data_IF_100194333823
#
_entry.id   IF_100194333823
#
_cell.length_a   1.000
_cell.length_b   1.000
_cell.length_c   1.000
_cell.angle_alpha   90.00
_cell.angle_beta   90.00
_cell.angle_gamma   90.00
#
_symmetry.space_group_name_H-M   'P 1'
#
loop_
_entity.id
_entity.type
_entity.pdbx_description
1 polymer ?
#
# COMPACT_ATOMS: atom_id res chain seq x y z
N UNK A 1 -49.31 13.31 37.98
CA UNK A 1 -50.77 13.32 36.72
C UNK A 1 -50.68 13.95 35.56
N UNK A 2 -51.53 14.01 35.16
CA UNK A 2 -51.58 14.46 33.97
C UNK A 2 -51.92 15.67 33.07
N UNK A 3 -50.89 15.77 32.12
CA UNK A 3 -51.83 16.58 30.83
C UNK A 3 -50.65 17.06 29.79
N UNK A 4 -50.86 16.90 28.78
CA UNK A 4 -51.78 17.32 27.48
C UNK A 4 -50.53 17.97 26.71
N UNK A 5 -50.54 18.24 25.37
CA UNK A 5 -50.97 17.82 24.11
C UNK A 5 -50.18 17.56 23.03
N UNK A 6 -50.70 16.38 22.15
CA UNK A 6 -50.78 16.48 21.08
C UNK A 6 -49.98 17.09 19.43
N UNK A 7 -50.17 16.40 19.10
CA UNK A 7 -49.22 16.41 17.67
C UNK A 7 -49.50 15.42 16.24
N UNK A 8 -50.80 15.39 15.52
CA UNK A 8 -51.10 14.84 14.26
C UNK A 8 -49.72 14.41 13.50
N UNK A 9 -49.64 13.56 12.46
CA UNK A 9 -51.11 12.71 12.02
C UNK A 9 -49.58 12.21 10.49
N UNK A 10 -50.16 10.69 10.15
CA UNK A 10 -50.09 9.76 8.96
C UNK A 10 -51.06 8.75 9.34
N UNK A 11 -51.66 8.34 8.40
CA UNK A 11 -52.46 7.76 8.28
C UNK A 11 -51.94 5.92 7.73
N UNK A 12 -52.66 4.82 8.00
CA UNK A 12 -52.12 3.48 7.51
C UNK A 12 -53.04 3.12 6.49
N UNK A 13 -53.04 2.34 5.74
CA UNK A 13 -53.63 1.14 5.40
C UNK A 13 -52.97 1.57 3.35
N UNK A 14 -52.83 0.03 2.73
CA UNK A 14 -53.00 -1.51 3.08
C UNK A 14 -52.28 -2.07 2.37
N UNK A 15 -52.30 -3.35 3.24
CA UNK A 15 -51.52 -4.66 2.67
C UNK A 15 -52.54 -5.28 1.25
N UNK A 16 -51.82 -5.70 0.51
CA UNK A 16 -51.79 -6.67 -0.20
C UNK A 16 -51.03 -7.87 0.80
N UNK A 17 -51.43 -9.29 -0.05
CA UNK A 17 -50.32 -10.31 0.40
C UNK A 17 -50.50 -11.34 -0.83
N UNK A 18 -49.35 -12.42 -0.95
CA UNK A 18 -49.46 -13.50 -1.38
C UNK A 18 -49.46 -13.93 -2.86
N UNK A 19 -48.39 -14.50 -3.29
CA UNK A 19 -48.40 -15.28 -4.42
C UNK A 19 -47.09 -16.12 -4.40
N UNK A 20 -46.62 -17.34 -4.14
CA UNK A 20 -46.30 -18.95 -4.21
C UNK A 20 -45.60 -18.99 -5.89
N UNK A 21 -44.23 -18.71 -5.99
CA UNK A 21 -43.66 -19.83 -7.36
C UNK A 21 -42.84 -20.54 -7.53
N UNK A 22 -42.29 -21.60 -7.61
CA UNK A 22 -41.62 -22.80 -7.24
C UNK A 22 -39.90 -22.22 -7.80
N UNK A 23 -39.37 -22.49 -7.28
CA UNK A 23 -38.25 -22.99 -8.03
C UNK A 23 -37.76 -23.33 -9.39
N UNK A 24 -36.48 -22.63 -10.14
CA UNK A 24 -35.94 -23.41 -10.89
C UNK A 24 -34.53 -22.93 -11.07
N UNK A 25 -34.11 -24.08 -11.33
CA UNK A 25 -31.97 -24.04 -10.83
C UNK A 25 -31.72 -23.65 -12.68
N UNK A 26 -31.48 -22.34 -12.85
CA UNK A 26 -30.67 -22.86 -14.29
C UNK A 26 -29.40 -22.47 -13.64
N UNK A 27 -28.61 -23.44 -14.64
CA UNK A 27 -27.03 -23.44 -15.12
C UNK A 27 -26.57 -22.02 -15.22
N UNK A 28 -25.72 -21.25 -14.28
CA UNK A 28 -24.40 -20.57 -14.43
C UNK A 28 -23.47 -21.03 -15.32
N UNK A 29 -23.76 -20.54 -16.95
CA UNK A 29 -22.30 -20.37 -17.97
C UNK A 29 -21.64 -19.67 -17.39
N UNK A 30 -20.29 -19.69 -17.29
CA UNK A 30 -19.43 -18.48 -16.85
C UNK A 30 -19.62 -17.31 -17.68
N UNK A 31 -19.86 -16.16 -17.07
CA UNK A 31 -19.94 -15.03 -17.71
C UNK A 31 -18.47 -14.48 -18.13
N UNK A 32 -18.35 -14.34 -19.65
CA UNK A 32 -17.00 -14.11 -20.43
C UNK A 32 -16.62 -13.01 -19.75
N UNK A 33 -15.42 -12.85 -18.90
CA UNK A 33 -14.51 -11.49 -18.87
C UNK A 33 -14.79 -10.62 -20.38
N UNK A 34 -15.11 -9.83 -20.42
CA UNK A 34 -15.01 -8.14 -21.24
C UNK A 34 -13.46 -7.82 -21.78
N UNK A 35 -12.66 -8.64 -22.95
CA UNK A 35 -11.42 -8.23 -22.97
C UNK A 35 -11.57 -6.51 -23.79
N UNK A 36 -10.52 -5.82 -23.14
CA UNK A 36 -10.68 -4.68 -23.97
C UNK A 36 -11.06 -3.52 -23.20
N UNK A 37 -10.63 -2.93 -21.82
CA UNK A 37 -10.54 -1.92 -21.69
C UNK A 37 -9.03 -1.08 -21.85
N UNK A 38 -8.49 -0.65 -23.04
CA UNK A 38 -7.66 0.64 -22.68
C UNK A 38 -7.68 1.54 -22.15
N UNK A 39 -6.62 1.60 -20.93
CA UNK A 39 -6.57 2.71 -20.80
C UNK A 39 -5.38 3.40 -21.46
N UNK A 40 -6.23 4.57 -21.83
CA UNK A 40 -4.96 5.58 -22.76
C UNK A 40 -4.29 6.19 -21.49
N UNK A 41 -3.50 6.05 -21.99
CA UNK A 41 -2.37 7.06 -21.58
C UNK A 41 -2.46 8.31 -21.76
N UNK A 42 -2.76 9.22 -20.36
CA UNK A 42 -2.85 10.97 -20.27
C UNK A 42 -1.63 10.83 -20.74
N UNK A 43 -1.43 12.43 -21.69
CA UNK A 43 -0.65 13.22 -22.20
C UNK A 43 0.15 13.89 -20.92
N UNK A 44 1.20 13.56 -20.79
CA UNK A 44 2.39 14.22 -19.86
C UNK A 44 2.22 15.60 -20.22
N UNK A 45 1.41 16.18 -19.18
CA UNK A 45 1.87 17.91 -18.95
C UNK A 45 3.39 18.42 -18.21
N UNK A 46 3.81 19.19 -18.68
CA UNK A 46 5.23 19.99 -19.06
C UNK A 46 5.77 19.38 -17.24
N UNK A 47 6.75 19.42 -17.27
CA UNK A 47 7.80 18.34 -16.27
C UNK A 47 8.04 19.93 -15.36
N UNK A 48 7.76 20.33 -13.66
CA UNK A 48 8.13 20.78 -13.11
C UNK A 48 10.23 20.36 -13.18
N UNK A 49 11.18 21.54 -13.34
CA UNK A 49 12.25 21.91 -13.73
C UNK A 49 13.60 20.84 -12.17
N UNK A 50 13.06 19.98 -11.57
CA UNK A 50 13.39 19.11 -10.75
C UNK A 50 13.80 17.50 -10.84
N UNK A 51 14.82 17.27 -11.37
CA UNK A 51 15.09 16.20 -11.50
C UNK A 51 15.85 15.98 -12.82
N UNK A 52 17.27 15.89 -13.05
CA UNK A 52 18.05 15.43 -13.91
C UNK A 52 17.46 13.73 -14.96
N UNK A 53 17.67 13.59 -16.23
CA UNK A 53 17.06 11.91 -16.07
C UNK A 53 18.12 11.32 -15.82
N UNK A 54 17.96 10.43 -15.18
CA UNK A 54 18.60 8.80 -14.91
C UNK A 54 18.66 7.69 -15.44
N UNK A 55 19.27 7.21 -15.88
CA UNK A 55 19.51 5.59 -16.36
C UNK A 55 19.49 4.88 -14.40
N UNK A 56 18.43 4.04 -14.98
CA UNK A 56 18.09 2.72 -13.68
C UNK A 56 18.49 1.75 -14.40
N UNK A 57 18.77 1.47 -15.45
CA UNK A 57 18.63 0.16 -16.32
C UNK A 57 19.39 0.20 -17.45
N UNK A 58 20.22 -0.28 -18.06
CA UNK A 58 20.99 -0.53 -19.00
C UNK A 58 21.43 -1.59 -19.55
N UNK A 59 20.81 -3.07 -19.93
CA UNK A 59 21.03 -4.34 -19.85
C UNK A 59 20.34 -5.17 -20.69
N UNK A 60 20.67 -6.13 -21.57
CA UNK A 60 19.90 -7.20 -22.60
C UNK A 60 19.36 -6.18 -23.45
N UNK A 61 19.76 -5.15 -23.62
CA UNK A 61 18.77 -4.33 -24.78
C UNK A 61 17.59 -3.50 -24.52
N UNK A 62 17.44 -3.32 -22.70
CA UNK A 62 16.23 -3.27 -22.42
C UNK A 62 16.98 -2.15 -21.33
N UNK A 63 16.28 -0.82 -22.04
CA UNK A 63 17.04 0.84 -21.23
C UNK A 63 15.91 1.08 -20.39
N UNK A 64 16.23 1.17 -19.22
CA UNK A 64 15.07 1.90 -18.18
C UNK A 64 15.92 3.43 -17.77
N UNK A 65 14.92 4.57 -18.16
CA UNK A 65 15.31 6.16 -18.09
C UNK A 65 14.24 6.60 -16.93
N UNK A 66 14.46 7.03 -15.55
CA UNK A 66 13.53 8.36 -15.00
C UNK A 66 14.25 9.53 -15.30
N UNK A 67 13.00 9.77 -16.04
CA UNK A 67 13.04 11.46 -16.68
C UNK A 67 12.89 12.50 -15.80
N UNK A 68 12.38 12.26 -14.42
CA UNK A 68 12.24 13.75 -13.88
C UNK A 68 11.32 12.73 -12.47
N UNK A 69 10.52 13.95 -11.87
CA UNK A 69 9.45 13.80 -10.86
C UNK A 69 8.79 14.59 -10.57
N UNK A 70 7.01 14.52 -10.59
CA UNK A 70 5.85 15.18 -10.59
C UNK A 70 5.48 14.56 -9.39
N UNK A 71 5.70 15.45 -8.21
CA UNK A 71 5.32 15.36 -6.83
C UNK A 71 3.67 15.87 -6.70
N UNK A 72 2.88 16.47 -7.43
CA UNK A 72 1.41 17.09 -7.65
C UNK A 72 0.65 16.51 -8.97
N UNK A 73 1.40 15.64 -9.12
CA UNK A 73 0.02 14.34 -10.18
C UNK A 73 -1.20 13.83 -9.76
N UNK A 74 -2.36 14.39 -10.48
CA UNK A 74 -3.28 13.81 -9.81
C UNK A 74 -3.91 13.34 -9.00
N UNK A 75 -3.07 11.89 -9.23
CA UNK A 75 -3.70 10.94 -8.15
C UNK A 75 -2.58 10.45 -7.09
N UNK A 76 -1.52 11.03 -7.12
CA UNK A 76 -0.23 11.14 -6.75
C UNK A 76 1.01 11.65 -6.90
N UNK A 77 2.13 11.40 -6.37
CA UNK A 77 3.23 11.57 -7.00
C UNK A 77 3.66 10.96 -7.59
N UNK A 78 4.29 10.94 -9.25
CA UNK A 78 4.76 10.51 -9.77
C UNK A 78 6.26 10.21 -10.50
N UNK A 79 6.69 9.39 -10.14
CA UNK A 79 8.05 8.97 -10.97
C UNK A 79 8.23 8.94 -12.93
N UNK A 80 8.31 9.90 -13.81
CA UNK A 80 8.41 9.26 -15.21
C UNK A 80 9.45 8.65 -15.50
N UNK A 81 8.91 7.49 -16.24
CA UNK A 81 10.00 6.56 -16.90
C UNK A 81 9.71 6.19 -18.32
N UNK A 82 10.96 5.98 -18.95
CA UNK A 82 10.99 5.93 -20.79
C UNK A 82 11.69 4.55 -20.22
N UNK A 83 11.26 3.22 -20.73
CA UNK A 83 11.24 1.85 -21.30
C UNK A 83 11.99 1.65 -22.85
N UNK A 84 12.84 1.76 -22.85
CA UNK A 84 13.38 1.43 -24.30
C UNK A 84 14.11 -0.02 -24.37
N UNK A 85 12.64 -0.57 -25.59
CA UNK A 85 13.09 -2.02 -25.30
C UNK A 85 13.64 -2.57 -26.66
N UNK A 86 15.23 -2.50 -27.23
CA UNK A 86 15.36 -2.85 -28.27
C UNK A 86 16.03 -4.68 -28.40
N UNK A 87 16.06 -5.04 -27.46
CA UNK A 87 15.60 -7.34 -27.87
C UNK A 87 14.83 -7.90 -28.41
N UNK A 88 14.98 -8.90 -28.48
CA UNK A 88 14.30 -9.62 -29.36
C UNK A 88 12.61 -10.69 -28.05
N UNK A 89 12.35 -9.57 -27.33
CA UNK A 89 11.55 -10.49 -26.18
C UNK A 89 10.47 -9.00 -25.99
N UNK A 90 9.47 -9.47 -26.11
CA UNK A 90 8.04 -8.40 -25.37
C UNK A 90 8.29 -8.56 -23.56
N UNK A 91 8.58 -6.99 -23.07
CA UNK A 91 8.79 -7.34 -21.82
C UNK A 91 8.00 -6.42 -21.12
N UNK A 92 8.01 -6.47 -19.70
CA UNK A 92 6.85 -5.31 -18.45
C UNK A 92 7.60 -5.39 -17.94
N UNK A 93 7.60 -4.36 -17.43
CA UNK A 93 8.33 -3.07 -16.31
C UNK A 93 7.40 -3.05 -14.93
N UNK A 94 7.40 -4.19 -13.66
CA UNK A 94 6.71 -3.48 -12.45
C UNK A 94 7.87 -2.79 -11.22
N UNK A 95 7.63 -2.70 -10.34
CA UNK A 95 7.91 -2.32 -9.62
C UNK A 95 8.33 -2.88 -8.28
N UNK A 96 9.67 -3.63 -7.43
CA UNK A 96 9.46 -4.80 -6.66
C UNK A 96 9.55 -3.88 -5.42
N UNK A 97 9.95 -2.21 -5.26
CA UNK A 97 10.22 -1.85 -3.90
C UNK A 97 10.13 -0.25 -4.02
N UNK A 98 9.01 0.29 -3.67
CA UNK A 98 8.71 1.89 -3.12
C UNK A 98 9.06 2.37 -2.09
N UNK A 99 9.99 3.75 -1.79
CA UNK A 99 9.86 4.10 -0.63
C UNK A 99 9.93 6.11 -1.22
N UNK A 100 9.27 6.82 -0.12
CA UNK A 100 9.12 8.36 0.06
C UNK A 100 10.00 8.47 1.17
N UNK A 101 10.34 9.46 1.11
CA UNK A 101 11.39 9.65 2.43
C UNK A 101 12.15 8.83 3.25
N UNK A 102 12.36 7.72 3.07
CA UNK A 102 12.31 6.37 4.04
C UNK A 102 11.07 5.75 4.21
N UNK A 103 10.22 5.46 3.54
CA UNK A 103 9.22 5.15 3.85
C UNK A 103 8.41 4.31 2.62
N UNK A 104 8.32 3.21 3.30
CA UNK A 104 8.24 1.79 2.02
C UNK A 104 6.44 1.90 1.70
N UNK A 105 6.15 1.88 0.98
CA UNK A 105 4.47 2.43 0.15
C UNK A 105 4.44 1.64 -1.15
N UNK A 106 3.45 1.07 -1.69
CA UNK A 106 3.16 0.28 -2.52
C UNK A 106 3.46 1.41 -3.79
N UNK A 107 4.52 1.17 -4.58
CA UNK A 107 4.50 2.03 -5.82
C UNK A 107 3.79 1.67 -7.24
N UNK A 108 3.28 1.80 -7.87
CA UNK A 108 2.22 1.35 -8.81
C UNK A 108 2.89 1.42 -9.86
N UNK A 109 3.23 0.35 -10.68
CA UNK A 109 4.00 0.37 -12.34
C UNK A 109 3.59 -0.88 -12.42
N UNK A 110 3.38 -0.52 -13.88
CA UNK A 110 3.26 -1.69 -14.65
C UNK A 110 3.19 -1.14 -16.27
N UNK A 111 4.48 -1.02 -16.57
CA UNK A 111 4.48 -0.90 -17.95
C UNK A 111 4.75 -1.99 -19.22
N UNK A 112 4.43 -2.03 -20.10
CA UNK A 112 4.28 -2.79 -21.16
C UNK A 112 5.30 -2.64 -22.59
N UNK A 113 6.23 -2.91 -23.39
CA UNK A 113 7.09 -2.64 -24.29
C UNK A 113 7.60 -3.73 -24.58
N UNK A 114 6.78 -4.15 -26.18
CA UNK A 114 7.28 -5.29 -27.31
C UNK A 114 8.36 -4.56 -27.59
N UNK A 115 8.65 -6.25 -28.04
CA UNK A 115 10.27 -5.80 -29.01
C UNK A 115 10.57 -4.69 -30.15
N UNK A 116 11.31 -4.12 -29.71
CA UNK A 116 11.86 -3.04 -30.56
C UNK A 116 11.07 -1.60 -30.22
N UNK A 117 10.05 -1.58 -29.33
CA UNK A 117 9.33 -0.63 -28.56
C UNK A 117 10.07 0.52 -27.62
N UNK A 118 9.53 1.91 -28.06
CA UNK A 118 9.77 2.74 -26.72
C UNK A 118 8.56 3.29 -25.99
N UNK A 119 8.40 2.99 -24.97
CA UNK A 119 7.28 3.56 -23.89
C UNK A 119 7.69 4.32 -23.01
N UNK A 120 6.50 5.19 -22.36
CA UNK A 120 6.62 6.46 -21.35
C UNK A 120 5.48 6.32 -20.41
N UNK A 121 5.71 6.06 -19.73
CA UNK A 121 4.41 6.14 -18.45
C UNK A 121 5.09 6.52 -17.28
N UNK A 122 4.12 6.34 -16.26
CA UNK A 122 4.89 6.59 -14.37
C UNK A 122 4.75 5.57 -13.28
N UNK A 123 5.69 5.42 -12.15
CA UNK A 123 5.50 4.89 -11.38
C UNK A 123 4.96 5.61 -10.66
N UNK A 124 3.28 4.93 -10.25
CA UNK A 124 2.67 6.23 -9.16
C UNK A 124 2.68 5.68 -7.62
N UNK A 125 2.86 6.53 -6.93
CA UNK A 125 2.84 6.28 -5.41
C UNK A 125 1.29 7.30 -5.42
N UNK A 126 0.44 6.43 -4.56
CA UNK A 126 -0.78 7.06 -4.52
C UNK A 126 -1.22 8.28 -3.49
N UNK A 127 -1.99 9.23 -3.91
CA UNK A 127 -1.79 10.19 -2.47
C UNK A 127 -2.22 9.94 -1.48
N UNK A 128 -3.43 9.05 -1.38
CA UNK A 128 -4.16 8.27 -0.08
C UNK A 128 -2.85 7.71 0.78
N UNK A 129 -1.69 6.83 0.02
CA UNK A 129 -0.86 6.26 0.80
C UNK A 129 0.28 7.14 0.88
N UNK A 130 0.96 7.93 0.62
CA UNK A 130 1.49 9.13 0.91
C UNK A 130 1.15 10.21 2.23
N UNK A 131 -0.57 10.32 2.04
CA UNK A 131 -0.70 10.53 3.40
C UNK A 131 -1.23 9.69 4.86
N UNK A 132 -1.54 8.87 4.46
CA UNK A 132 -1.91 7.72 5.45
C UNK A 132 -0.26 7.23 6.08
N UNK A 133 0.76 7.68 5.25
CA UNK A 133 2.28 7.56 5.74
C UNK A 133 2.83 8.76 6.10
N UNK A 134 2.09 9.83 6.38
CA UNK A 134 2.30 10.87 6.28
C UNK A 134 4.01 11.86 5.97
N UNK A 135 4.18 11.06 4.54
CA UNK A 135 5.25 11.28 4.02
C UNK A 135 5.19 12.74 3.22
N UNK A 136 6.01 13.52 3.44
CA UNK A 136 6.20 14.80 1.97
C UNK A 136 6.43 14.13 0.68
N UNK A 137 5.64 14.33 -0.34
CA UNK A 137 6.04 13.88 -1.69
C UNK A 137 7.04 14.47 -2.19
N UNK A 138 7.70 15.70 -1.35
CA UNK A 138 9.25 16.41 -1.79
C UNK A 138 10.08 15.44 -0.70
N UNK A 139 11.45 15.68 -1.27
CA UNK A 139 12.52 14.71 -0.63
C UNK A 139 13.12 13.62 -0.97
N UNK A 140 13.41 12.62 -0.92
CA UNK A 140 13.91 11.75 -1.85
C UNK A 140 12.60 10.31 -1.88
N UNK A 141 13.04 9.85 -3.45
CA UNK A 141 12.65 8.40 -3.57
C UNK A 141 13.67 7.86 -3.33
N UNK A 142 12.83 6.36 -3.22
CA UNK A 142 13.68 5.13 -3.48
C UNK A 142 12.70 3.93 -4.40
N UNK A 143 13.38 3.17 -5.53
CA UNK A 143 12.92 2.60 -6.16
C UNK A 143 13.78 1.42 -6.66
N UNK A 144 13.53 0.19 -6.57
CA UNK A 144 13.61 -1.24 -7.26
C UNK A 144 12.58 -1.61 -7.98
N UNK A 145 12.68 -1.70 -9.62
CA UNK A 145 12.32 -2.28 -10.86
C UNK A 145 12.79 -3.49 -10.97
N UNK A 146 11.63 -4.58 -11.26
CA UNK A 146 11.72 -5.63 -11.86
C UNK A 146 11.54 -5.48 -13.49
N UNK A 147 12.18 -6.30 -14.66
CA UNK A 147 11.76 -6.46 -15.75
C UNK A 147 11.38 -8.37 -16.49
N UNK A 148 10.10 -8.16 -17.10
CA UNK A 148 9.64 -9.57 -16.49
C UNK A 148 9.60 -9.62 -18.20
N UNK A 149 9.47 -11.31 -18.88
CA UNK A 149 9.32 -11.04 -19.91
C UNK A 149 7.60 -11.82 -19.76
N UNK A 150 6.81 -10.72 -20.62
CA UNK A 150 5.40 -10.96 -20.93
C UNK A 150 4.88 -11.95 -20.75
N UNK A 151 5.08 -13.11 -21.37
CA UNK A 151 4.37 -14.72 -21.58
C UNK A 151 4.66 -15.50 -20.42
N UNK A 152 6.19 -15.48 -20.32
CA UNK A 152 5.99 -16.12 -18.77
C UNK A 152 6.62 -15.35 -17.50
N UNK A 153 6.26 -14.52 -17.42
CA UNK A 153 6.31 -13.64 -16.05
C UNK A 153 7.77 -14.19 -15.21
N UNK A 154 8.62 -14.46 -16.09
CA UNK A 154 9.98 -14.84 -15.86
C UNK A 154 10.88 -13.56 -15.70
N UNK A 155 11.17 -13.11 -14.13
CA UNK A 155 12.25 -11.99 -13.93
C UNK A 155 13.50 -12.01 -14.67
N UNK A 156 13.92 -11.28 -15.91
CA UNK A 156 14.62 -11.37 -17.15
C UNK A 156 16.09 -10.81 -16.31
N UNK A 157 15.39 -9.05 -15.39
CA UNK A 157 16.34 -8.16 -14.80
C UNK A 157 15.92 -7.54 -14.05
N UNK A 158 16.59 -7.09 -12.84
CA UNK A 158 16.36 -6.47 -11.23
C UNK A 158 17.35 -5.11 -11.57
N UNK A 159 16.72 -3.94 -11.62
CA UNK A 159 17.34 -2.66 -11.22
C UNK A 159 18.29 -2.92 -9.70
N UNK A 160 19.59 -2.15 -9.61
CA UNK A 160 19.74 -2.04 -8.09
C UNK A 160 18.87 -0.94 -7.43
N UNK A 161 18.83 -1.29 -5.87
CA UNK A 161 18.27 -0.34 -5.33
C UNK A 161 18.70 1.33 -5.83
N UNK A 162 17.67 2.42 -5.75
CA UNK A 162 18.25 3.14 -6.80
C UNK A 162 17.37 4.40 -5.49
N UNK A 163 18.53 5.35 -4.93
CA UNK A 163 17.85 6.32 -4.37
C UNK A 163 18.12 7.69 -4.68
N UNK A 164 17.25 8.51 -4.91
CA UNK A 164 17.79 9.91 -5.37
C UNK A 164 16.50 10.88 -4.66
N UNK A 165 17.19 12.20 -4.47
CA UNK A 165 16.71 13.30 -4.23
C UNK A 165 16.11 13.85 -5.29
N UNK A 166 14.35 14.54 -4.78
CA UNK A 166 13.65 14.69 -5.78
C UNK A 166 13.36 16.44 -5.47
N UNK A 167 14.08 17.30 -4.54
CA UNK A 167 14.24 18.66 -5.03
C UNK A 167 14.93 19.25 -3.76
N UNK A 168 15.70 20.36 -3.73
CA UNK A 168 16.91 20.30 -3.07
C UNK A 168 16.36 20.63 -1.30
N UNK A 169 14.54 20.75 -1.64
CA UNK A 169 13.76 21.31 -0.27
C UNK A 169 13.85 20.06 1.17
N UNK A 170 14.48 19.00 1.30
CA UNK A 170 14.58 17.87 1.74
C UNK A 170 13.06 17.82 2.39
N UNK A 171 12.39 16.74 2.13
CA UNK A 171 11.41 15.87 2.80
C UNK A 171 11.48 14.79 3.80
N UNK A 172 10.25 15.16 5.18
CA UNK A 172 10.60 13.87 5.96
C UNK A 172 9.42 12.83 5.91
N UNK A 173 9.30 12.21 6.83
CA UNK A 173 8.35 11.09 7.24
C UNK A 173 8.27 11.52 8.54
N UNK A 174 7.29 11.88 8.56
CA UNK A 174 6.90 12.41 10.37
C UNK A 174 6.16 11.04 11.03
N UNK A 175 7.06 10.54 12.06
CA UNK A 175 7.23 9.53 13.27
C UNK A 175 5.82 9.34 13.32
N UNK A 176 4.71 9.16 13.16
CA UNK A 176 2.84 9.34 13.93
C UNK A 176 3.60 9.50 15.64
N UNK A 177 2.59 10.03 16.26
CA UNK A 177 2.48 9.83 17.41
C UNK A 177 1.33 8.76 17.80
N UNK A 178 1.70 7.98 18.59
CA UNK A 178 1.20 6.28 18.97
C UNK A 178 1.58 5.93 20.30
N UNK A 179 1.71 4.27 20.75
CA UNK A 179 1.83 3.86 21.70
C UNK A 179 2.81 2.25 21.05
N UNK A 180 4.17 2.67 21.63
CA UNK A 180 4.86 1.28 20.84
C UNK A 180 4.19 0.28 21.63
N UNK A 181 3.96 -0.42 20.76
CA UNK A 181 3.38 -2.05 21.36
C UNK A 181 5.40 -2.78 21.49
N UNK A 182 6.07 -2.54 20.81
CA UNK A 182 7.11 -3.33 20.75
C UNK A 182 8.22 -2.90 20.54
N UNK A 183 9.90 -2.62 20.80
CA UNK A 183 10.90 -2.11 20.56
C UNK A 183 11.45 -3.47 21.35
N UNK A 184 11.46 -4.23 21.08
CA UNK A 184 12.28 -5.52 20.91
C UNK A 184 13.33 -5.29 20.14
N UNK A 185 14.61 -5.62 20.27
CA UNK A 185 15.88 -5.71 18.97
C UNK A 185 16.08 -4.41 17.96
N UNK A 186 15.82 -4.85 16.09
CA UNK A 186 16.24 -3.56 15.74
C UNK A 186 14.94 -3.70 14.92
N UNK A 187 13.29 -4.09 15.52
CA UNK A 187 12.02 -3.52 14.64
C UNK A 187 11.53 -3.05 15.76
N UNK A 188 10.68 -1.86 15.67
CA UNK A 188 9.74 -1.07 16.13
C UNK A 188 8.11 -1.50 15.35
N UNK A 189 7.35 -1.14 16.36
CA UNK A 189 6.26 -1.48 16.16
C UNK A 189 5.24 -0.29 16.73
N UNK A 190 4.78 0.40 16.38
CA UNK A 190 3.92 1.65 17.15
C UNK A 190 2.53 1.49 16.60
N UNK A 191 1.47 1.62 17.38
CA UNK A 191 0.08 1.89 16.64
C UNK A 191 -0.35 3.75 16.79
N UNK A 192 -0.30 3.97 15.69
CA UNK A 192 -1.17 5.43 15.74
C UNK A 192 -2.07 5.44 15.48
N UNK A 193 -2.08 6.55 16.46
CA UNK A 193 -3.50 7.54 16.33
C UNK A 193 -4.14 8.86 15.41
N UNK A 194 -5.05 8.69 14.49
CA UNK A 194 -5.59 9.98 13.72
C UNK A 194 -5.80 10.60 14.37
N UNK A 195 -6.45 10.80 15.31
CA UNK A 195 -6.91 12.44 16.08
C UNK A 195 -7.03 11.74 17.77
N UNK A 196 -5.67 11.73 18.56
CA UNK A 196 -5.63 11.11 19.68
C UNK A 196 -6.37 9.47 19.86
N UNK A 197 -6.98 9.13 18.67
CA UNK A 197 -7.38 7.90 18.85
C UNK A 197 -6.59 6.86 18.44
N UNK A 198 -5.98 5.98 19.09
CA UNK A 198 -5.46 4.43 18.38
C UNK A 198 -6.04 3.79 17.38
N UNK A 199 -7.25 4.04 17.64
CA UNK A 199 -8.25 2.87 16.61
C UNK A 199 -9.14 4.41 15.98
N UNK A 200 -8.88 3.88 14.92
CA UNK A 200 -10.30 4.10 13.96
C UNK A 200 -11.18 3.50 13.45
N UNK A 201 -11.18 3.46 11.76
CA UNK A 201 -11.98 2.26 11.01
C UNK A 201 -10.61 1.18 11.30
N UNK A 202 -9.82 0.70 11.45
CA UNK A 202 -8.77 0.41 11.37
C UNK A 202 -7.47 0.55 12.42
N UNK A 203 -6.41 -0.14 13.07
CA UNK A 203 -5.82 -0.30 13.44
C UNK A 203 -4.49 0.26 12.47
N UNK A 204 -3.86 1.19 12.81
CA UNK A 204 -2.32 1.61 11.73
C UNK A 204 -1.73 1.47 13.06
N UNK A 205 -0.55 0.45 12.08
CA UNK A 205 0.96 0.10 12.76
C UNK A 205 2.22 0.87 11.69
N UNK A 206 2.57 1.59 12.64
CA UNK A 206 4.29 2.05 11.95
C UNK A 206 5.03 0.91 12.04
N UNK A 207 5.69 0.80 11.35
CA UNK A 207 6.70 -0.44 11.77
C UNK A 207 7.94 -0.11 10.94
N UNK A 208 8.84 0.26 12.26
CA UNK A 208 10.24 0.70 11.83
C UNK A 208 11.47 -0.45 11.17
N UNK A 209 12.21 -0.35 10.40
CA UNK A 209 13.48 -1.24 10.80
C UNK A 209 14.29 -0.74 10.37
N UNK A 210 15.47 -0.82 11.90
CA UNK A 210 16.46 -0.60 12.41
C UNK A 210 17.41 -1.08 12.08
N UNK A 211 17.47 -2.29 11.49
CA UNK A 211 18.52 -3.65 11.55
C UNK A 211 19.47 -3.12 9.98
N UNK A 212 20.52 -3.38 9.58
CA UNK A 212 21.40 -3.06 8.19
C UNK A 212 20.86 -4.71 7.14
N UNK A 213 19.44 -5.02 7.48
CA UNK A 213 18.78 -6.23 6.38
C UNK A 213 17.76 -6.03 6.21
N UNK A 214 17.15 -6.56 5.41
CA UNK A 214 15.16 -6.68 4.64
C UNK A 214 14.75 -7.31 5.91
N UNK A 215 13.83 -7.31 6.57
CA UNK A 215 12.94 -7.91 7.40
C UNK A 215 11.43 -8.15 6.68
N UNK A 216 11.09 -9.49 7.20
CA UNK A 216 9.98 -9.14 7.07
C UNK A 216 9.10 -9.31 8.07
N UNK A 217 8.05 -8.16 8.79
CA UNK A 217 7.26 -8.25 9.73
C UNK A 217 6.17 -8.97 9.55
N UNK A 218 5.56 -9.92 9.94
CA UNK A 218 4.21 -10.96 10.29
C UNK A 218 3.76 -10.66 11.31
N UNK A 219 2.26 -9.84 11.57
CA UNK A 219 1.32 -9.75 12.33
C UNK A 219 0.60 -11.38 12.43
N UNK A 220 1.49 -12.14 13.07
CA UNK A 220 0.43 -13.52 13.22
C UNK A 220 -0.89 -13.87 14.27
N UNK A 221 -0.93 -13.08 14.79
CA UNK A 221 -2.48 -12.58 15.58
C UNK A 221 -2.74 -11.40 15.79
N UNK A 222 -3.72 -10.72 15.59
CA UNK A 222 -4.20 -9.64 16.37
C UNK A 222 -5.69 -9.80 16.83
N UNK A 223 -5.91 -9.69 18.15
CA UNK A 223 -6.95 -9.03 18.60
C UNK A 223 -7.53 -7.84 19.38
N UNK A 224 -8.63 -8.23 19.49
CA UNK A 224 -9.20 -6.68 20.12
C UNK A 224 -10.36 -7.80 21.12
N UNK A 225 -9.68 -8.04 22.51
CA UNK A 225 -10.90 -8.88 23.45
C UNK A 225 -11.01 -10.67 23.15
N UNK A 226 -12.31 -10.66 22.64
CA UNK A 226 -12.15 -12.09 22.33
C UNK A 226 -12.13 -12.14 20.42
N UNK A 227 -12.49 -11.13 19.43
CA UNK A 227 -12.66 -10.75 17.94
C UNK A 227 -10.93 -10.67 17.47
N UNK A 228 -11.15 -11.47 16.65
CA UNK A 228 -9.84 -11.74 15.51
C UNK A 228 -9.73 -10.85 14.93
N UNK A 229 -8.56 -10.39 13.96
CA UNK A 229 -8.39 -9.22 13.20
C UNK A 229 -7.27 -9.51 11.93
N UNK A 230 -6.82 -8.78 11.67
CA UNK A 230 -5.15 -8.61 11.10
C UNK A 230 -4.61 -10.10 10.21
N UNK A 231 -5.71 -10.88 9.85
CA UNK A 231 -5.34 -12.04 9.17
C UNK A 231 -4.06 -11.58 7.99
N UNK A 232 -3.00 -12.25 7.89
CA UNK A 232 -1.98 -12.31 6.33
C UNK A 232 -1.55 -10.72 6.31
N UNK A 233 -1.39 -9.91 7.79
CA UNK A 233 -0.77 -8.48 7.80
C UNK A 233 0.33 -8.51 7.55
N UNK A 234 0.90 -7.98 6.41
CA UNK A 234 2.87 -8.24 6.39
C UNK A 234 3.65 -6.95 6.13
N UNK A 235 4.66 -7.10 6.66
CA UNK A 235 5.21 -5.62 6.40
C UNK A 235 6.95 -5.95 5.76
N UNK A 236 6.76 -5.86 4.87
CA UNK A 236 8.73 -5.83 4.00
C UNK A 236 9.32 -5.00 3.85
N UNK A 237 10.05 -4.88 4.53
CA UNK A 237 11.19 -3.66 5.53
C UNK A 237 12.89 -3.80 4.98
N UNK A 238 12.93 -2.44 3.79
CA UNK A 238 14.68 -2.53 3.18
C UNK A 238 15.43 -2.03 4.72
N UNK A 239 16.59 -2.12 4.85
CA UNK A 239 17.30 -1.20 6.07
C UNK A 239 17.13 -0.10 6.31
N UNK A 240 16.51 0.23 7.61
CA UNK A 240 16.49 1.54 7.68
C UNK A 240 15.56 2.59 7.52
N UNK A 241 14.64 1.78 7.07
CA UNK A 241 13.00 2.04 6.40
C UNK A 241 11.59 1.90 7.22
N UNK A 242 10.75 2.25 7.14
CA UNK A 242 10.00 2.48 7.82
C UNK A 242 8.37 1.87 6.89
N UNK A 243 7.31 2.12 7.53
CA UNK A 243 6.12 1.20 6.39
C UNK A 243 4.91 1.85 7.24
N UNK A 244 4.03 2.05 7.26
CA UNK A 244 2.67 2.40 7.38
C UNK A 244 1.58 1.46 7.10
N UNK A 245 1.16 -0.04 8.01
CA UNK A 245 0.25 -1.08 7.63
C UNK A 245 -0.96 -0.44 8.18
N UNK A 246 -2.03 -1.11 7.70
CA UNK A 246 -3.84 -0.89 8.27
C UNK A 246 -4.14 -2.14 8.78
N UNK A 247 -4.60 -2.57 9.79
CA UNK A 247 -5.02 -3.64 10.44
C UNK A 247 -6.36 -3.38 10.84
N UNK A 248 -7.18 -4.04 9.63
CA UNK A 248 -8.71 -4.33 10.03
C UNK A 248 -9.06 -5.08 11.68
N UNK A 249 -9.36 -4.51 12.93
CA UNK A 249 -10.02 -5.48 13.96
C UNK A 249 -11.30 -5.66 13.89
N UNK A 250 -11.93 -6.23 14.36
CA UNK A 250 -13.61 -6.47 14.67
C UNK A 250 -13.79 -5.40 15.71
N UNK A 251 -15.53 -4.76 15.15
CA UNK A 251 -15.65 -3.91 15.71
C UNK A 251 -15.62 -2.10 15.30
N UNK A 252 -16.27 -1.67 16.30
CA UNK A 252 -15.92 0.01 16.04
C UNK A 252 -14.93 0.45 17.07
N UNK A 253 -14.25 1.66 16.90
CA UNK A 253 -13.41 1.93 17.56
C UNK A 253 -13.84 2.67 19.77
N UNK A 254 -15.27 3.10 19.07
CA UNK A 254 -15.96 3.27 20.36
C UNK A 254 -16.38 1.93 21.11
N UNK A 255 -15.95 0.45 20.33
CA UNK A 255 -16.55 -0.98 21.29
C UNK A 255 -14.97 -1.46 21.68
N UNK A 256 -13.79 -1.05 21.71
CA UNK A 256 -12.54 -0.78 21.84
C UNK A 256 -12.03 -0.21 23.00
N UNK A 257 -12.37 0.56 23.68
CA UNK A 257 -12.53 1.39 24.88
C UNK A 257 -12.34 0.34 26.01
N UNK A 258 -11.55 0.56 26.98
CA UNK A 258 -11.24 -0.53 28.27
C UNK A 258 -10.68 -1.97 27.83
N UNK A 259 -10.83 -2.41 26.68
CA UNK A 259 -10.29 -3.28 25.92
C UNK A 259 -8.80 -3.97 25.99
N UNK A 260 -8.67 -5.29 26.10
CA UNK A 260 -6.93 -5.24 25.63
C UNK A 260 -6.75 -5.82 24.18
N UNK A 261 -5.95 -4.70 23.19
CA UNK A 261 -5.38 -5.53 21.99
C UNK A 261 -4.30 -6.43 22.32
N UNK A 262 -4.49 -7.21 21.88
CA UNK A 262 -3.37 -8.68 21.79
C UNK A 262 -2.81 -8.86 20.39
N UNK A 263 -1.60 -8.52 20.41
CA UNK A 263 -0.47 -8.93 19.29
C UNK A 263 0.58 -9.47 19.34
N UNK A 264 0.44 -10.86 18.67
CA UNK A 264 1.74 -11.73 18.08
C UNK A 264 2.44 -11.11 17.01
N UNK A 265 3.50 -10.89 16.78
CA UNK A 265 4.38 -10.89 15.41
C UNK A 265 5.73 -11.60 15.75
N UNK A 266 6.36 -11.86 14.31
CA UNK A 266 6.93 -12.64 13.75
C UNK A 266 8.11 -11.71 13.39
N UNK A 267 9.36 -11.80 13.21
CA UNK A 267 10.35 -11.06 12.83
C UNK A 267 11.33 -11.90 11.90
N UNK A 268 11.72 -12.12 10.39
CA UNK A 268 12.09 -13.11 9.83
C UNK A 268 12.94 -11.90 8.75
N UNK A 269 14.18 -12.64 8.21
CA UNK A 269 14.93 -12.33 7.90
C UNK A 269 14.53 -12.55 5.96
N UNK A 270 14.56 -11.27 5.69
CA UNK A 270 13.84 -12.00 3.85
C UNK A 270 14.06 -12.31 3.08
N UNK A 271 15.64 -12.63 2.87
CA UNK A 271 16.25 -13.44 2.12
C UNK A 271 16.39 -14.69 2.48
N UNK A 272 16.93 -15.28 3.85
CA UNK A 272 17.08 -16.13 4.50
C UNK A 272 15.58 -17.07 4.48
N UNK A 273 14.10 -16.14 4.66
CA UNK A 273 13.05 -17.01 5.72
C UNK A 273 13.23 -17.52 7.39
N UNK A 274 14.36 -17.02 7.89
CA UNK A 274 14.91 -17.55 9.11
C UNK A 274 14.18 -16.25 9.91
N UNK A 275 13.17 -16.69 11.31
CA UNK A 275 12.93 -16.83 12.12
C UNK A 275 13.84 -16.19 13.08
N UNK A 276 13.66 -14.34 13.28
CA UNK A 276 14.98 -13.80 14.12
C UNK A 276 14.35 -12.99 15.74
N UNK A 277 13.28 -13.02 15.46
CA UNK A 277 12.17 -12.69 16.98
C UNK A 277 10.96 -12.92 16.59
N UNK A 278 10.56 -13.61 17.78
CA UNK A 278 8.54 -13.72 17.98
C UNK A 278 8.34 -12.93 19.50
N UNK A 279 7.15 -12.10 19.28
CA UNK A 279 6.82 -11.12 20.01
C UNK A 279 5.51 -11.47 20.45
N UNK A 280 5.19 -11.14 22.08
CA UNK A 280 3.37 -11.20 21.89
C UNK A 280 3.52 -9.79 23.15
N UNK A 281 2.69 -9.15 22.77
CA UNK A 281 2.22 -7.81 23.51
C UNK A 281 0.73 -7.68 23.79
N UNK A 282 0.48 -7.37 24.54
CA UNK A 282 -0.70 -7.18 25.11
C UNK A 282 -1.33 -5.93 26.24
N UNK A 283 -1.88 -4.64 24.98
CA UNK A 283 -2.13 -3.10 25.53
C UNK A 283 -3.29 -2.80 25.73
N UNK A 284 -3.43 -2.47 27.02
CA UNK A 284 -5.44 -2.03 26.98
C UNK A 284 -5.12 -0.76 26.87
N UNK A 285 -6.04 -0.38 25.51
CA UNK A 285 -6.24 0.62 25.27
C UNK A 285 -7.49 1.53 26.02
N UNK A 286 -7.00 3.24 26.19
CA UNK A 286 -7.19 3.68 26.88
C UNK A 286 -8.71 3.67 26.85
#
# INVERSE_FOLDING_TARGET
>A
MKKWMAGTMAALLAVSMAGCGTAQAETMEPAAYPAGRTVQAEPVAATPETAQPKVLLDQGGVRITALGYDPDGMLGARVPLRVENESDRDVAVQAEWGALNGCMMDALCYMEADAGQTVEDSVLFISTEVQRAGADPAGQVTLQLNVLDQESCETLATTGLMTWDLTQGGGETAVPQGVTLSDEGDVVVTACAADDEVLGSELRLWVENRSDRTVTVRFDEVRLGWGLGGEDTIAELLPGTCSVNGVKLPGSAADAAGKTLHLKLSVMDSDSYEMLTEQTVDVKLA
#
